data_IF_526048318022
#
_entry.id   IF_526048318022
#
_cell.length_a   1.000
_cell.length_b   1.000
_cell.length_c   1.000
_cell.angle_alpha   90.00
_cell.angle_beta   90.00
_cell.angle_gamma   90.00
#
_symmetry.space_group_name_H-M   'P 1'
#
loop_
_entity.id
_entity.type
_entity.pdbx_description
1 polymer ?
#
# COMPACT_ATOMS: atom_id res chain seq x y z
N UNK A 1 -22.15 -16.96 7.71
CA UNK A 1 -22.54 -16.00 8.16
C UNK A 1 -21.70 -15.15 9.19
N UNK A 2 -22.05 -15.95 10.74
CA UNK A 2 -21.26 -14.77 11.78
C UNK A 2 -20.53 -13.98 12.08
N UNK A 3 -19.38 -14.62 11.06
CA UNK A 3 -17.76 -14.44 10.74
C UNK A 3 -17.40 -13.63 10.38
N UNK A 4 -18.27 -12.94 9.48
CA UNK A 4 -18.12 -11.84 8.28
C UNK A 4 -18.77 -11.08 8.42
N UNK A 5 -19.90 -10.70 9.19
CA UNK A 5 -20.79 -9.85 9.25
C UNK A 5 -20.61 -8.74 10.19
N UNK A 6 -19.52 -9.31 11.19
CA UNK A 6 -18.67 -7.87 12.04
C UNK A 6 -17.89 -7.57 11.24
N UNK A 7 -17.27 -8.05 10.44
CA UNK A 7 -16.40 -7.02 9.27
C UNK A 7 -17.03 -6.66 8.48
N UNK A 8 -18.03 -6.62 7.90
CA UNK A 8 -18.70 -5.89 7.05
C UNK A 8 -19.19 -4.48 7.56
N UNK A 9 -19.63 -4.79 8.92
CA UNK A 9 -20.64 -3.62 10.07
C UNK A 9 -18.90 -2.78 10.26
N UNK A 10 -18.19 -3.06 11.00
CA UNK A 10 -16.97 -2.34 10.36
C UNK A 10 -16.36 -1.49 8.93
N UNK A 11 -16.59 -2.04 7.89
CA UNK A 11 -16.07 -1.63 7.09
C UNK A 11 -16.97 -0.54 6.58
N UNK A 12 -18.13 -0.50 6.52
CA UNK A 12 -19.31 0.01 6.15
C UNK A 12 -19.00 1.70 7.56
N UNK A 13 -18.43 1.42 9.25
CA UNK A 13 -18.32 2.53 9.87
C UNK A 13 -17.39 3.55 9.87
N UNK A 14 -16.14 2.41 9.02
CA UNK A 14 -14.98 3.45 8.26
C UNK A 14 -15.53 4.26 7.52
N UNK A 15 -16.22 3.40 6.35
CA UNK A 15 -16.71 4.07 4.80
C UNK A 15 -17.30 5.52 5.50
N UNK A 16 -18.25 5.17 6.58
CA UNK A 16 -19.13 6.37 6.87
C UNK A 16 -18.38 7.48 7.50
N UNK A 17 -17.59 7.34 8.48
CA UNK A 17 -16.43 8.00 9.26
C UNK A 17 -15.40 8.46 8.34
N UNK A 18 -15.14 8.04 7.07
CA UNK A 18 -14.21 8.85 5.87
C UNK A 18 -15.69 10.25 5.45
N UNK A 19 -16.58 9.97 5.03
CA UNK A 19 -17.43 10.55 4.14
C UNK A 19 -17.41 11.74 5.13
N UNK A 20 -17.88 11.54 6.47
CA UNK A 20 -17.75 12.52 7.47
C UNK A 20 -16.67 13.53 7.13
N UNK A 21 -15.52 13.01 7.70
CA UNK A 21 -13.96 13.54 7.41
C UNK A 21 -13.98 14.25 6.71
N UNK A 22 -14.26 14.27 5.65
CA UNK A 22 -13.99 14.82 4.17
C UNK A 22 -15.67 15.84 4.27
N UNK A 23 -16.76 15.56 4.98
CA UNK A 23 -17.40 16.79 4.98
C UNK A 23 -17.45 17.84 6.06
N UNK A 24 -16.72 17.48 6.66
CA UNK A 24 -16.23 18.52 8.03
C UNK A 24 -15.60 19.48 7.46
N UNK A 25 -16.28 20.50 7.41
CA UNK A 25 -15.10 22.23 7.03
C UNK A 25 -14.51 21.97 8.38
N UNK A 26 -12.89 21.34 8.10
CA UNK A 26 -12.03 22.23 8.79
C UNK A 26 -11.60 23.17 8.62
N UNK A 27 -11.20 24.04 9.39
CA UNK A 27 -10.73 25.20 9.63
C UNK A 27 -9.42 25.24 9.76
N UNK A 28 -8.27 25.13 8.54
CA UNK A 28 -6.86 24.60 8.50
C UNK A 28 -5.97 26.18 8.21
N UNK A 29 -5.96 26.72 9.84
CA UNK A 29 -5.41 27.60 10.04
C UNK A 29 -3.63 27.46 9.94
N UNK A 30 -3.30 26.26 9.86
CA UNK A 30 -1.79 26.21 9.83
C UNK A 30 -1.34 25.04 9.31
N UNK A 31 -0.12 24.63 8.75
CA UNK A 31 1.04 24.17 7.96
C UNK A 31 0.30 22.48 9.00
N UNK A 32 0.50 22.17 10.22
CA UNK A 32 0.21 21.27 11.13
C UNK A 32 -0.99 20.78 10.78
N UNK A 33 -2.22 21.45 10.81
CA UNK A 33 -3.64 21.22 10.81
C UNK A 33 -3.53 20.82 9.30
N UNK A 34 -3.14 20.97 8.43
CA UNK A 34 -3.25 20.71 7.16
C UNK A 34 -2.52 18.86 7.16
N UNK A 35 -1.17 18.88 8.10
CA UNK A 35 -0.31 17.55 8.22
C UNK A 35 -1.40 16.83 8.62
N UNK A 36 -2.27 16.89 9.98
CA UNK A 36 -2.70 16.38 11.23
C UNK A 36 -3.90 15.70 10.29
N UNK A 37 -5.01 16.18 9.28
CA UNK A 37 -5.44 16.72 8.88
C UNK A 37 -5.51 14.82 7.79
N UNK A 38 -4.68 15.18 6.86
CA UNK A 38 -4.07 14.40 5.79
C UNK A 38 -3.98 13.30 6.34
N UNK A 39 -3.09 13.08 7.35
CA UNK A 39 -2.47 11.94 8.17
C UNK A 39 -3.59 10.96 8.70
N UNK A 40 -4.58 11.63 9.28
CA UNK A 40 -5.75 11.37 10.07
C UNK A 40 -6.45 10.63 8.99
N UNK A 41 -6.96 11.03 7.82
CA UNK A 41 -7.48 10.48 6.61
C UNK A 41 -6.75 9.14 6.14
N UNK A 42 -5.79 9.21 5.63
CA UNK A 42 -4.35 8.33 5.73
C UNK A 42 -4.76 7.35 5.77
N UNK A 43 -4.10 7.00 7.49
CA UNK A 43 -4.43 6.31 8.08
C UNK A 43 -5.94 5.02 8.19
N UNK A 44 -6.66 5.95 8.39
CA UNK A 44 -8.23 5.44 8.01
C UNK A 44 -8.39 4.87 7.07
N UNK A 45 -8.21 5.05 5.83
CA UNK A 45 -8.40 4.55 4.72
C UNK A 45 -7.20 3.05 4.29
N UNK A 46 -6.21 3.31 5.33
CA UNK A 46 -5.28 2.25 5.37
C UNK A 46 -5.83 1.42 6.26
N UNK A 47 -6.46 1.13 7.60
CA UNK A 47 -7.02 0.73 8.39
C UNK A 47 -8.14 0.47 7.91
N UNK A 48 -9.13 0.37 6.62
CA UNK A 48 -10.31 0.15 5.26
C UNK A 48 -9.60 -0.69 5.06
N UNK A 49 -8.29 -0.28 4.43
CA UNK A 49 -7.84 -1.41 3.35
C UNK A 49 -7.53 -2.72 4.25
N UNK A 50 -6.53 -2.75 5.23
CA UNK A 50 -6.58 -4.00 5.98
C UNK A 50 -8.24 -4.67 6.60
N UNK A 51 -9.26 -4.03 6.67
CA UNK A 51 -10.56 -4.37 7.22
C UNK A 51 -11.08 -5.26 6.03
N UNK A 52 -10.59 -4.77 4.54
CA UNK A 52 -11.14 -5.42 3.39
C UNK A 52 -10.18 -6.36 3.26
N UNK A 53 -9.20 -6.89 3.16
CA UNK A 53 -8.23 -7.76 3.27
C UNK A 53 -8.38 -8.79 4.10
N UNK A 54 -8.75 -8.30 5.41
CA UNK A 54 -9.28 -9.56 6.59
C UNK A 54 -10.41 -10.16 6.08
N UNK A 55 -11.21 -9.05 5.62
CA UNK A 55 -12.81 -10.04 5.43
C UNK A 55 -12.76 -10.79 4.06
N UNK A 56 -11.69 -10.66 3.29
CA UNK A 56 -11.64 -11.78 1.77
C UNK A 56 -10.37 -12.71 2.19
N UNK A 57 -9.93 -12.83 3.53
CA UNK A 57 -8.89 -13.83 3.73
C UNK A 57 -10.20 -14.82 4.58
N UNK A 58 -10.80 -14.57 5.23
CA UNK A 58 -12.30 -15.05 5.71
C UNK A 58 -13.02 -15.76 4.94
N UNK A 59 -13.55 -14.89 4.04
CA UNK A 59 -14.72 -15.55 3.04
C UNK A 59 -13.86 -16.55 2.23
N UNK A 60 -12.58 -16.73 2.35
CA UNK A 60 -11.77 -18.12 1.29
C UNK A 60 -11.69 -19.41 2.38
N UNK A 61 -11.72 -18.89 3.74
CA UNK A 61 -11.87 -19.91 4.49
C UNK A 61 -13.04 -20.61 5.34
N UNK A 62 -14.09 -19.82 4.23
CA UNK A 62 -15.14 -20.84 4.36
C UNK A 62 -15.87 -21.18 3.83
N UNK A 63 -15.87 -22.85 3.89
CA UNK A 63 -16.58 -23.95 3.33
C UNK A 63 -17.83 -23.70 3.57
N UNK A 64 -18.59 -24.00 2.83
CA UNK A 64 -20.13 -24.07 2.88
C UNK A 64 -21.12 -22.68 2.93
N UNK A 65 -20.59 -21.94 1.73
CA UNK A 65 -22.53 -20.91 2.01
C UNK A 65 -23.26 -21.23 1.13
N UNK A 66 -24.24 -20.55 1.60
CA UNK A 66 -25.69 -20.28 1.05
C UNK A 66 -25.57 -19.44 -0.25
N UNK A 67 -25.88 -20.05 -1.43
CA UNK A 67 -25.61 -19.28 -2.91
C UNK A 67 -26.43 -17.48 -2.70
N UNK A 68 -27.18 -17.56 -1.70
CA UNK A 68 -28.02 -16.39 -1.40
C UNK A 68 -26.96 -15.22 -0.55
N UNK A 69 -25.95 -16.35 0.59
CA UNK A 69 -25.55 -15.49 1.51
C UNK A 69 -23.74 -15.45 0.36
N UNK A 70 -23.74 -15.95 -0.17
CA UNK A 70 -22.15 -15.67 -1.03
C UNK A 70 -22.33 -14.70 -2.03
N UNK A 71 -23.88 -14.57 -2.32
CA UNK A 71 -23.87 -13.26 -3.35
C UNK A 71 -23.93 -12.19 -2.75
N UNK A 72 -24.50 -11.64 -1.92
CA UNK A 72 -24.58 -10.91 -1.04
C UNK A 72 -23.44 -10.44 -0.53
N UNK A 73 -22.71 -11.08 0.24
CA UNK A 73 -21.18 -10.69 0.82
C UNK A 73 -20.70 -10.54 -0.68
N UNK A 74 -20.52 -10.89 -1.44
CA UNK A 74 -19.55 -10.47 -2.66
C UNK A 74 -19.98 -9.50 -3.60
N UNK A 75 -21.48 -8.58 -3.27
CA UNK A 75 -21.51 -7.28 -3.60
C UNK A 75 -21.26 -6.43 -3.00
N UNK A 76 -21.37 -6.31 -1.44
CA UNK A 76 -20.95 -6.00 -0.26
C UNK A 76 -19.35 -5.58 -0.48
N UNK A 77 -18.62 -6.45 -0.96
CA UNK A 77 -16.98 -6.57 -0.63
C UNK A 77 -16.76 -5.91 -2.37
N UNK A 78 -17.38 -5.93 -3.55
CA UNK A 78 -17.43 -5.15 -4.35
C UNK A 78 -17.74 -3.57 -4.19
N UNK A 79 -18.53 -3.65 -3.50
CA UNK A 79 -19.05 -2.26 -3.16
C UNK A 79 -17.85 -1.21 -2.43
N UNK A 80 -17.04 -2.19 -1.02
CA UNK A 80 -16.10 -1.62 0.00
C UNK A 80 -15.01 -1.54 -1.05
N UNK A 81 -14.56 -2.33 -1.87
CA UNK A 81 -13.21 -2.07 -2.95
C UNK A 81 -13.57 -0.75 -3.39
N UNK A 82 -14.70 -0.71 -3.79
CA UNK A 82 -14.86 0.77 -5.12
C UNK A 82 -14.83 2.22 -4.40
N UNK A 83 -15.33 1.87 -2.71
CA UNK A 83 -15.38 3.25 -1.93
C UNK A 83 -14.29 3.03 -1.56
N UNK A 84 -13.19 2.44 -1.12
CA UNK A 84 -11.78 3.20 -0.45
C UNK A 84 -11.16 3.36 -1.79
N UNK A 85 -11.35 2.68 -3.16
CA UNK A 85 -10.50 3.40 -3.93
C UNK A 85 -10.70 4.93 -4.63
N UNK A 86 -12.47 5.18 -4.26
CA UNK A 86 -12.87 6.62 -4.23
C UNK A 86 -12.16 7.75 -3.23
N UNK A 87 -12.16 6.80 -1.78
CA UNK A 87 -11.54 7.45 -0.80
C UNK A 87 -10.11 8.14 -1.09
N UNK A 88 -9.30 7.14 -1.43
CA UNK A 88 -7.93 7.68 -1.85
C UNK A 88 -8.12 8.32 -3.32
N UNK A 89 -8.87 8.76 -3.72
CA UNK A 89 -9.03 9.67 -4.99
C UNK A 89 -9.10 10.88 -4.61
N UNK A 90 -9.95 11.21 -3.89
CA UNK A 90 -11.19 12.04 -2.98
C UNK A 90 -9.81 12.96 -2.13
N UNK A 91 -8.54 11.86 -1.53
CA UNK A 91 -7.76 12.37 -0.64
C UNK A 91 -6.63 13.25 -1.59
N UNK A 92 -6.22 12.50 -2.81
CA UNK A 92 -5.57 12.84 -3.84
C UNK A 92 -5.99 14.59 -4.34
N UNK A 93 -7.34 14.64 -4.77
CA UNK A 93 -7.79 15.42 -5.42
C UNK A 93 -8.11 17.11 -4.11
N UNK A 94 -8.24 16.25 -3.04
CA UNK A 94 -8.14 17.50 -1.49
C UNK A 94 -6.49 18.18 -1.48
N UNK A 95 -5.90 17.12 -1.62
CA UNK A 95 -3.75 17.19 -1.36
C UNK A 95 -4.12 18.17 -2.48
N UNK A 96 -4.11 17.79 -4.09
CA UNK A 96 -4.06 18.81 -5.20
C UNK A 96 -4.43 20.29 -5.55
N UNK A 97 -5.54 20.73 -4.47
CA UNK A 97 -6.52 21.76 -4.22
C UNK A 97 -5.72 22.24 -2.97
N UNK A 98 -5.22 21.96 -1.96
CA UNK A 98 -4.91 21.92 -0.38
C UNK A 98 -3.56 22.38 -0.76
N UNK A 99 -2.43 22.12 -1.17
CA UNK A 99 -1.57 21.84 -1.00
C UNK A 99 -0.79 23.49 -1.15
N UNK A 100 -1.27 24.21 -2.23
CA UNK A 100 -0.31 25.01 -2.52
C UNK A 100 -0.54 26.12 -1.44
N UNK A 101 -1.86 26.04 -0.45
CA UNK A 101 -2.00 27.11 0.73
C UNK A 101 -1.20 25.84 1.87
N UNK A 102 -0.81 25.02 1.90
CA UNK A 102 0.16 24.50 3.23
C UNK A 102 1.71 24.60 2.78
N UNK A 103 1.93 24.70 1.37
CA UNK A 103 3.24 25.02 1.14
C UNK A 103 3.69 26.75 1.40
N UNK A 104 2.35 27.41 1.53
CA UNK A 104 2.45 28.60 1.60
C UNK A 104 2.78 28.91 3.20
N UNK A 105 1.59 28.07 4.09
CA UNK A 105 2.27 28.73 5.02
C UNK A 105 3.36 27.98 6.02
N UNK A 106 3.80 26.89 5.44
CA UNK A 106 4.91 26.52 5.87
C UNK A 106 6.71 27.97 5.10
N UNK A 107 6.17 28.16 4.08
CA UNK A 107 6.92 29.30 3.80
C UNK A 107 7.27 30.73 4.48
N UNK A 108 5.66 30.95 4.58
CA UNK A 108 5.80 31.97 5.89
C UNK A 108 6.48 31.62 7.76
N UNK A 109 5.77 30.30 7.83
CA UNK A 109 6.20 30.34 9.05
C UNK A 109 8.08 30.41 8.64
N UNK A 110 8.76 29.48 7.97
CA UNK A 110 10.27 29.76 7.68
C UNK A 110 10.80 31.01 7.55
N UNK A 111 10.31 32.06 7.19
CA UNK A 111 10.34 33.27 6.64
C UNK A 111 10.53 33.94 7.99
N UNK A 112 9.31 33.82 8.99
CA UNK A 112 9.58 34.43 10.14
C UNK A 112 10.34 34.28 10.96
N UNK A 113 10.25 33.01 11.03
CA UNK A 113 11.39 32.22 11.83
C UNK A 113 13.02 32.57 11.57
N UNK A 114 13.59 32.63 10.58
CA UNK A 114 14.62 34.27 10.31
C UNK A 114 14.14 34.95 10.66
N UNK A 115 13.39 36.09 10.50
CA UNK A 115 13.14 37.18 10.79
C UNK A 115 13.75 37.54 12.07
N UNK A 116 13.04 37.13 13.26
CA UNK A 116 13.32 36.49 14.42
C UNK A 116 14.68 36.43 14.99
N UNK A 117 15.29 35.35 14.22
CA UNK A 117 16.66 34.94 14.75
C UNK A 117 17.97 36.54 14.29
N UNK A 118 17.23 36.86 13.00
CA UNK A 118 18.31 38.15 12.69
C UNK A 118 17.79 39.34 13.63
N UNK A 119 17.15 39.58 14.08
CA UNK A 119 17.11 40.32 14.87
C UNK A 119 17.66 40.47 16.69
N UNK A 120 18.44 39.19 16.77
CA UNK A 120 18.84 38.96 18.06
C UNK A 120 20.03 38.26 17.49
N UNK A 121 21.13 38.61 16.73
CA UNK A 121 22.07 38.05 16.79
C UNK A 121 23.33 39.16 15.51
N UNK A 122 24.18 39.71 16.14
CA UNK A 122 25.26 40.41 15.73
C UNK A 122 26.25 39.57 15.67
N UNK A 123 26.63 37.95 15.80
CA UNK A 123 27.78 38.03 15.87
C UNK A 123 27.55 36.13 16.35
N UNK A 124 27.51 35.91 14.83
CA UNK A 124 28.15 34.13 15.18
C UNK A 124 28.20 33.94 13.74
N UNK A 125 28.64 34.36 13.18
CA UNK A 125 29.11 33.85 11.55
C UNK A 125 30.11 32.41 11.28
N UNK A 126 30.67 32.21 12.54
CA UNK A 126 31.40 30.74 12.44
C UNK A 126 30.88 29.65 12.67
N UNK A 127 29.69 29.68 13.27
CA UNK A 127 28.83 28.72 13.46
C UNK A 127 27.74 27.80 12.52
N UNK A 128 27.47 29.10 11.63
CA UNK A 128 26.99 29.10 10.72
C UNK A 128 27.86 28.35 9.53
N UNK A 129 28.98 28.14 9.17
CA UNK A 129 29.88 27.60 8.06
C UNK A 129 30.23 26.41 8.67
N UNK A 130 30.37 26.12 10.28
CA UNK A 130 30.64 25.05 10.38
C UNK A 130 29.07 23.49 10.31
N UNK A 131 27.93 24.31 10.76
CA UNK A 131 26.94 24.02 10.15
C UNK A 131 26.46 22.87 8.74
N UNK A 132 27.16 24.18 7.72
CA UNK A 132 27.19 23.89 6.30
C UNK A 132 28.34 22.95 6.20
N UNK A 133 29.56 22.67 6.53
CA UNK A 133 30.50 21.58 6.60
C UNK A 133 29.36 20.01 7.30
N UNK A 134 28.96 20.10 8.55
CA UNK A 134 28.50 19.17 8.73
C UNK A 134 26.89 18.57 7.94
N UNK A 135 26.15 19.50 7.65
CA UNK A 135 25.42 19.10 6.79
C UNK A 135 25.70 18.39 5.25
N UNK A 136 26.97 18.85 4.71
CA UNK A 136 27.44 18.79 3.49
C UNK A 136 27.95 17.52 3.81
N UNK A 137 28.89 17.18 4.75
CA UNK A 137 29.30 15.60 5.40
C UNK A 137 28.08 14.87 5.34
N UNK A 138 26.87 14.59 5.99
CA UNK A 138 26.02 13.92 5.90
C UNK A 138 24.81 13.83 5.05
N UNK A 139 25.20 14.56 3.60
CA UNK A 139 24.87 14.31 2.38
C UNK A 139 25.94 13.32 1.43
N UNK A 140 26.81 13.66 1.51
CA UNK A 140 28.16 12.70 1.17
C UNK A 140 28.09 10.89 1.60
N UNK A 141 27.71 11.38 3.28
CA UNK A 141 27.57 9.78 3.56
C UNK A 141 26.17 9.40 3.18
N UNK A 142 25.48 10.28 3.31
CA UNK A 142 23.79 9.83 2.75
C UNK A 142 23.96 9.46 1.31
N UNK A 143 24.50 9.75 0.39
CA UNK A 143 24.84 9.41 -1.00
C UNK A 143 25.57 8.07 -1.41
N UNK A 144 26.77 7.72 -0.52
CA UNK A 144 27.26 6.96 -0.47
C UNK A 144 26.34 5.23 -0.08
N UNK A 145 25.88 5.83 1.60
CA UNK A 145 24.86 4.67 1.55
C UNK A 145 23.54 4.23 0.37
N UNK A 146 23.04 5.48 -0.08
CA UNK A 146 22.20 5.15 -1.28
C UNK A 146 22.56 4.22 -2.58
N UNK A 147 23.83 4.40 -3.06
CA UNK A 147 25.05 3.91 -3.78
C UNK A 147 25.13 2.62 -3.30
N UNK A 148 25.45 1.93 -1.99
CA UNK A 148 25.44 0.19 -1.63
C UNK A 148 24.46 -0.12 -1.54
N UNK A 149 23.25 0.17 -1.14
CA UNK A 149 21.67 -0.22 -1.25
C UNK A 149 21.19 -0.18 -2.86
N UNK A 150 21.42 0.46 -3.56
CA UNK A 150 21.78 0.30 -4.70
C UNK A 150 21.77 -1.10 -5.84
N UNK A 151 23.75 -1.31 -5.26
CA UNK A 151 24.13 -2.11 -5.41
C UNK A 151 23.32 -3.64 -5.12
N UNK A 152 23.48 -3.60 -3.90
CA UNK A 152 22.38 -4.62 -3.02
C UNK A 152 20.91 -5.25 -3.82
N UNK A 153 20.42 -4.24 -3.94
CA UNK A 153 19.34 -4.43 -4.81
C UNK A 153 19.26 -4.77 -6.34
N UNK A 154 20.22 -4.44 -7.05
CA UNK A 154 20.60 -5.13 -8.19
C UNK A 154 21.24 -6.53 -8.36
N UNK A 155 21.68 -6.80 -7.45
CA UNK A 155 22.06 -8.38 -6.88
C UNK A 155 20.84 -9.03 -6.26
N UNK A 156 20.39 -8.51 -5.44
CA UNK A 156 18.84 -8.79 -5.43
C UNK A 156 17.96 -9.31 -6.44
N UNK A 157 18.36 -8.09 -7.33
CA UNK A 157 17.52 -8.29 -8.48
C UNK A 157 17.85 -9.58 -9.80
N UNK A 158 18.98 -9.78 -9.69
CA UNK A 158 19.90 -10.69 -10.52
C UNK A 158 19.46 -12.19 -9.85
N UNK A 159 19.79 -12.22 -8.56
CA UNK A 159 19.18 -13.33 -7.77
C UNK A 159 17.94 -13.89 -8.26
N UNK A 160 16.77 -13.08 -7.84
CA UNK A 160 15.07 -13.23 -8.50
C UNK A 160 15.28 -13.95 -9.93
N UNK A 161 15.79 -13.13 -11.14
CA UNK A 161 15.90 -13.90 -12.41
C UNK A 161 16.38 -15.24 -12.56
N UNK A 162 17.52 -15.53 -11.32
CA UNK A 162 17.74 -17.16 -11.82
C UNK A 162 16.56 -18.00 -10.75
N UNK A 163 16.36 -17.65 -9.87
CA UNK A 163 14.99 -18.23 -8.91
C UNK A 163 14.22 -18.43 -10.34
N UNK A 164 13.88 -17.46 -11.13
CA UNK A 164 12.68 -17.59 -12.30
C UNK A 164 13.15 -18.49 -13.45
N UNK A 165 14.17 -18.69 -14.04
CA UNK A 165 14.41 -19.26 -14.49
C UNK A 165 14.66 -21.11 -13.89
N UNK A 166 15.07 -21.12 -12.78
CA UNK A 166 14.74 -22.48 -12.18
C UNK A 166 13.46 -22.90 -12.33
N UNK A 167 12.55 -21.70 -12.02
CA UNK A 167 11.29 -22.35 -11.84
C UNK A 167 10.83 -22.62 -13.13
N UNK A 168 10.90 -21.68 -14.55
CA UNK A 168 10.48 -21.83 -15.62
C UNK A 168 10.73 -23.21 -15.89
N UNK A 169 12.14 -23.74 -15.39
CA UNK A 169 12.55 -25.69 -15.90
C UNK A 169 12.02 -26.08 -15.20
N UNK A 170 11.53 -26.12 -13.99
CA UNK A 170 11.25 -26.73 -12.80
C UNK A 170 9.20 -27.30 -13.54
N UNK A 171 8.19 -26.23 -13.93
CA UNK A 171 7.03 -26.05 -14.41
C UNK A 171 7.31 -27.10 -15.82
N UNK A 172 8.17 -26.85 -16.69
CA UNK A 172 8.37 -27.23 -17.73
C UNK A 172 8.31 -29.15 -17.58
N UNK A 173 9.07 -28.75 -16.41
CA UNK A 173 9.21 -30.69 -16.27
C UNK A 173 8.12 -31.01 -15.69
N UNK A 174 6.90 -30.84 -15.03
CA UNK A 174 5.76 -30.70 -14.66
C UNK A 174 5.04 -30.88 -15.47
N UNK A 175 4.97 -30.45 -16.02
CA UNK A 175 4.06 -30.32 -17.62
C UNK A 175 4.46 -31.49 -18.14
N UNK A 176 5.64 -32.17 -18.44
CA UNK A 176 6.08 -32.99 -18.63
C UNK A 176 5.39 -34.32 -18.56
N UNK A 177 6.17 -34.71 -17.77
CA UNK A 177 5.50 -35.27 -16.16
C UNK A 177 3.88 -35.55 -16.17
N UNK A 178 3.57 -34.54 -16.46
CA UNK A 178 1.61 -34.99 -16.04
C UNK A 178 1.03 -35.61 -17.87
N UNK A 179 1.87 -35.10 -18.38
CA UNK A 179 1.53 -35.44 -19.76
C UNK A 179 2.00 -36.56 -20.39
N UNK A 180 2.71 -37.77 -19.63
CA UNK A 180 3.48 -38.48 -19.97
C UNK A 180 2.39 -39.37 -18.52
N UNK A 181 1.95 -39.17 -17.71
CA UNK A 181 1.25 -39.80 -16.65
C UNK A 181 -0.47 -39.88 -17.57
N UNK A 182 -0.98 -38.98 -17.98
CA UNK A 182 -1.89 -38.77 -18.61
C UNK A 182 -1.94 -40.01 -20.26
N UNK A 183 -0.74 -39.90 -20.31
CA UNK A 183 -0.51 -40.85 -22.00
C UNK A 183 -0.57 -42.35 -21.21
N UNK A 184 0.29 -42.46 -20.07
CA UNK A 184 -0.15 -43.91 -19.63
C UNK A 184 -1.13 -44.21 -19.06
N UNK A 185 -2.28 -43.25 -18.55
CA UNK A 185 -3.11 -43.51 -17.82
C UNK A 185 -4.42 -43.70 -19.29
N UNK A 186 -4.33 -43.14 -20.02
CA UNK A 186 -5.15 -44.01 -21.41
C UNK A 186 -4.94 -44.94 -22.14
N UNK A 187 -3.56 -45.04 -22.23
CA UNK A 187 -3.23 -45.99 -22.71
C UNK A 187 -3.67 -47.49 -21.65
N UNK A 188 -3.62 -47.45 -20.30
CA UNK A 188 -3.99 -48.72 -19.09
C UNK A 188 -5.42 -48.96 -19.77
N UNK A 189 -6.27 -47.69 -19.46
CA UNK A 189 -7.76 -47.77 -19.98
C UNK A 189 -7.87 -48.48 -21.21
N UNK A 190 -7.36 -48.06 -22.23
CA UNK A 190 -7.47 -49.24 -23.60
C UNK A 190 -7.04 -50.67 -23.49
N UNK A 191 -6.20 -51.12 -22.71
CA UNK A 191 -5.79 -52.62 -22.36
C UNK A 191 -7.20 -52.80 -21.44
N UNK A 192 -7.13 -52.46 -21.08
CA UNK A 192 -8.13 -52.82 -19.32
C UNK A 192 -9.47 -53.01 -20.57
N UNK A 193 -10.00 -52.10 -21.40
CA UNK A 193 -11.34 -52.60 -22.35
C UNK A 193 -11.16 -53.41 -23.20
N UNK A 194 -9.30 -53.83 -23.37
CA UNK A 194 -9.77 -54.44 -24.16
C UNK A 194 -9.76 -56.47 -24.11
N UNK A 195 -8.93 -56.61 -22.58
CA UNK A 195 -8.95 -57.22 -21.81
C UNK A 195 -10.46 -58.24 -21.11
N UNK A 196 -11.44 -57.43 -21.21
CA UNK A 196 -12.67 -57.25 -21.28
C UNK A 196 -13.51 -57.82 -22.40
N UNK A 197 -13.63 -58.01 -23.21
CA UNK A 197 -14.09 -58.45 -24.18
C UNK A 197 -13.84 -60.17 -24.68
#
# INVERSE_FOLDING_TARGET
MHKISPLLNRMKFVDDNLKKLFLSENVLTDHDSYLLFRGRVSKRIEDYAHLISQCNGKILECENWEEDTEEYVRQKMEQHRRNIENHKRELSVWWATNGRDYHRLCMSHFLNNRKSCVTTEHGDNNRADANLKDTKKMMIDEINRMKNVRSELIESSQMLRKQNEIFKAFESKLRYSAQLIFSLKKRYQFVEKRNAR
#
